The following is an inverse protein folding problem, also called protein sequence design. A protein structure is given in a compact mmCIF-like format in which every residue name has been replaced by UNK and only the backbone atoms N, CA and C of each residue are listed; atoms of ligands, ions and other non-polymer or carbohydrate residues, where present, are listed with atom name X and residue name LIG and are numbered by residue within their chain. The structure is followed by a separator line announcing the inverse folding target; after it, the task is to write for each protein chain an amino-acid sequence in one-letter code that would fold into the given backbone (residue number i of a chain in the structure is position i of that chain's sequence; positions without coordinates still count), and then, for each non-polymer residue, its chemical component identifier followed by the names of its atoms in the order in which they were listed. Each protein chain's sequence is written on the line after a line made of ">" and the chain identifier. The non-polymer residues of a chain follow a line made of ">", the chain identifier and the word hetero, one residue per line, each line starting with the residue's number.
data_IF_358508448498
#
_entry.id   IF_358508448498
#
_cell.length_a   1.000
_cell.length_b   1.000
_cell.length_c   1.000
_cell.angle_alpha   90.00
_cell.angle_beta   90.00
_cell.angle_gamma   90.00
#
_symmetry.space_group_name_H-M   'P 1'
#
loop_
_entity.id
_entity.type
_entity.pdbx_description
1 polymer ?
#
# COMPACT_ATOMS: atom_id res chain seq x y z
N UNK A 1 -19.92 -27.10 20.35
CA UNK A 1 -19.00 -25.55 19.82
C UNK A 1 -17.96 -26.50 19.05
N UNK A 2 -17.66 -26.00 17.98
CA UNK A 2 -16.76 -26.24 17.37
C UNK A 2 -15.34 -25.35 17.64
N UNK A 3 -14.28 -26.07 18.38
CA UNK A 3 -13.18 -25.07 18.61
C UNK A 3 -12.12 -24.87 17.21
N UNK A 4 -12.07 -23.40 17.23
CA UNK A 4 -10.97 -22.87 15.96
C UNK A 4 -9.73 -22.98 16.37
N UNK A 5 -9.02 -23.42 15.92
CA UNK A 5 -7.44 -23.14 16.11
C UNK A 5 -6.61 -22.17 16.14
N UNK A 6 -7.51 -21.02 15.42
CA UNK A 6 -7.23 -19.75 15.63
C UNK A 6 -8.28 -18.67 15.19
N UNK A 7 -8.62 -17.68 16.02
CA UNK A 7 -9.65 -16.68 15.66
C UNK A 7 -8.92 -15.16 15.17
N UNK A 8 -9.55 -14.94 13.79
CA UNK A 8 -9.41 -13.64 13.62
C UNK A 8 -10.52 -12.84 14.35
N UNK A 9 -9.98 -11.31 14.30
CA UNK A 9 -10.51 -10.36 15.00
C UNK A 9 -9.90 -9.05 14.02
N UNK A 10 -11.22 -8.86 12.84
CA UNK A 10 -10.99 -7.66 11.95
C UNK A 10 -10.78 -6.16 12.86
N UNK A 11 -11.12 -6.26 14.09
CA UNK A 11 -10.49 -4.68 14.93
C UNK A 11 -10.32 -4.81 16.00
N UNK A 12 -10.13 -3.65 16.51
CA UNK A 12 -9.78 -3.61 18.09
C UNK A 12 -10.95 -3.73 19.19
N UNK A 13 -12.39 -3.00 18.38
CA UNK A 13 -13.02 -3.13 19.15
C UNK A 13 -14.17 -4.41 19.20
N UNK A 14 -13.26 -5.48 18.31
CA UNK A 14 -13.82 -7.17 18.64
C UNK A 14 -12.93 -7.22 20.43
N UNK A 15 -11.59 -6.62 20.56
CA UNK A 15 -11.33 -7.35 22.09
C UNK A 15 -12.21 -6.90 22.96
N UNK A 16 -13.19 -5.66 23.07
CA UNK A 16 -13.55 -5.08 24.13
C UNK A 16 -14.81 -6.09 24.37
N UNK A 17 -15.38 -6.68 23.36
CA UNK A 17 -16.09 -7.53 22.97
C UNK A 17 -15.80 -9.04 23.43
N UNK A 18 -15.34 -9.16 23.18
CA UNK A 18 -14.58 -10.81 23.60
C UNK A 18 -14.08 -10.96 24.72
N UNK A 19 -13.57 -10.05 25.48
CA UNK A 19 -13.73 -9.94 26.93
C UNK A 19 -14.60 -10.78 27.61
N UNK A 20 -16.00 -10.74 27.30
CA UNK A 20 -16.75 -11.33 27.56
C UNK A 20 -17.58 -12.43 27.10
N UNK A 21 -16.86 -13.22 26.19
CA UNK A 21 -17.12 -14.27 25.25
C UNK A 21 -15.85 -15.19 25.97
N UNK A 22 -16.78 -16.33 25.36
CA UNK A 22 -15.53 -17.70 25.72
C UNK A 22 -14.74 -17.57 24.77
N UNK A 23 -13.83 -16.89 24.43
CA UNK A 23 -13.07 -17.34 23.25
C UNK A 23 -11.80 -17.17 24.25
N UNK A 24 -11.08 -18.09 23.74
CA UNK A 24 -9.64 -18.05 24.35
C UNK A 24 -8.53 -17.37 23.74
N UNK A 25 -8.47 -16.26 24.48
CA UNK A 25 -7.67 -15.26 23.66
C UNK A 25 -6.10 -15.59 22.78
N UNK A 26 -5.38 -16.65 23.62
CA UNK A 26 -4.04 -16.80 23.18
C UNK A 26 -3.97 -17.16 21.64
N UNK A 27 -5.83 -17.50 21.07
CA UNK A 27 -5.86 -18.13 20.23
C UNK A 27 -6.01 -16.86 18.69
N UNK A 28 -6.41 -15.72 19.80
CA UNK A 28 -7.14 -14.53 18.55
C UNK A 28 -5.83 -13.23 17.96
N UNK A 29 -5.65 -13.68 16.66
CA UNK A 29 -5.44 -12.73 15.91
C UNK A 29 -5.87 -11.54 15.30
N UNK A 30 -4.97 -10.43 15.56
CA UNK A 30 -6.24 -9.21 15.16
C UNK A 30 -5.54 -8.66 13.98
N UNK A 31 -6.36 -8.18 12.95
CA UNK A 31 -5.98 -7.37 12.12
C UNK A 31 -6.47 -8.01 10.71
N UNK A 32 -6.32 -7.23 9.28
CA UNK A 32 -5.15 -6.51 9.41
C UNK A 32 -5.05 -5.15 9.71
N UNK A 33 -4.47 -4.50 10.94
CA UNK A 33 -4.54 -3.28 11.05
C UNK A 33 -4.04 -1.95 10.80
N UNK A 34 -4.74 -1.20 10.31
CA UNK A 34 -4.64 0.26 9.32
C UNK A 34 -4.58 1.12 10.06
N UNK A 35 -5.12 1.36 11.15
CA UNK A 35 -5.40 2.58 12.41
C UNK A 35 -4.47 2.47 13.20
N UNK A 36 -3.27 3.81 12.68
CA UNK A 36 -2.25 4.03 13.13
C UNK A 36 -2.61 5.49 13.81
N UNK A 37 -3.21 5.74 14.55
CA UNK A 37 -3.74 6.65 15.97
C UNK A 37 -2.78 6.22 16.96
N UNK A 38 -2.74 7.20 17.62
CA UNK A 38 -1.54 6.69 18.93
C UNK A 38 -2.68 6.39 20.27
N UNK A 39 -3.49 6.67 20.36
CA UNK A 39 -4.85 6.42 21.10
C UNK A 39 -4.92 5.10 21.05
N UNK A 40 -4.89 4.11 20.05
CA UNK A 40 -5.27 2.90 19.50
C UNK A 40 -3.88 2.09 19.40
N UNK A 41 -3.01 2.38 19.54
CA UNK A 41 -1.26 2.01 19.62
C UNK A 41 -0.84 1.59 21.00
N UNK A 42 -1.40 2.56 21.94
CA UNK A 42 -1.37 2.56 23.61
C UNK A 42 -2.64 1.32 24.03
N UNK A 43 -3.93 1.32 23.27
CA UNK A 43 -4.66 0.41 23.65
C UNK A 43 -3.61 -1.09 22.88
N UNK A 44 -3.60 -1.34 22.48
CA UNK A 44 -3.01 -2.38 22.05
C UNK A 44 -1.58 -3.30 22.67
N UNK A 45 -0.61 -1.96 22.89
CA UNK A 45 -0.06 -2.18 24.40
C UNK A 45 -0.74 -3.11 25.45
N UNK A 46 -1.63 -2.06 25.98
CA UNK A 46 -1.97 -2.05 27.58
C UNK A 46 -2.51 -3.64 27.19
N UNK A 47 -3.32 -4.10 26.02
CA UNK A 47 -4.22 -5.41 26.52
C UNK A 47 -3.25 -6.22 24.97
N UNK A 48 -1.54 -6.52 25.17
CA UNK A 48 -1.42 -7.74 24.76
C UNK A 48 -1.45 -9.03 25.06
N UNK A 49 -1.85 -9.23 26.15
CA UNK A 49 -1.92 -10.43 26.75
C UNK A 49 -3.39 -10.94 26.01
N UNK A 50 -4.00 -10.09 25.50
CA UNK A 50 -5.66 -10.81 25.02
C UNK A 50 -5.69 -11.11 23.46
N UNK A 51 -4.36 -11.04 22.90
CA UNK A 51 -4.24 -11.41 21.52
C UNK A 51 -2.83 -12.17 21.40
N UNK A 52 -3.12 -13.37 20.89
CA UNK A 52 -1.81 -14.08 20.43
C UNK A 52 -0.75 -13.07 19.07
N UNK A 53 -0.88 -12.31 18.30
CA UNK A 53 -0.58 -11.80 17.40
C UNK A 53 -1.04 -10.52 16.73
N UNK A 54 -0.86 -9.69 16.40
CA UNK A 54 -1.44 -8.47 15.59
C UNK A 54 -0.61 -8.90 14.06
N UNK A 55 -1.47 -8.61 12.84
CA UNK A 55 -1.05 -8.50 11.65
C UNK A 55 -1.20 -7.07 11.22
N UNK A 56 0.02 -6.66 10.91
CA UNK A 56 0.42 -4.99 10.07
C UNK A 56 -0.17 -5.30 8.28
N UNK A 57 -0.28 -4.51 7.56
CA UNK A 57 -0.37 -4.77 6.27
C UNK A 57 0.81 -4.42 5.67
N UNK A 58 1.77 -4.00 5.75
CA UNK A 58 3.43 -3.86 5.64
C UNK A 58 3.99 -3.28 6.72
N UNK A 59 5.71 -3.37 5.49
CA UNK A 59 6.69 -3.21 7.44
C UNK A 59 6.74 -1.99 8.16
N UNK A 60 6.31 -0.39 7.25
CA UNK A 60 6.64 0.38 7.76
C UNK A 60 5.39 0.51 8.83
N UNK A 61 4.11 -0.02 8.75
CA UNK A 61 3.23 -0.02 9.92
C UNK A 61 4.18 -1.04 10.71
N UNK A 62 4.48 -2.28 10.46
CA UNK A 62 5.18 -3.01 11.52
C UNK A 62 6.04 -2.21 12.62
N UNK A 63 6.79 -1.42 11.76
CA UNK A 63 8.11 -0.69 12.37
C UNK A 63 7.39 0.48 13.27
N UNK A 64 6.24 0.84 12.94
CA UNK A 64 5.51 2.04 13.50
C UNK A 64 5.29 1.42 14.99
N UNK A 65 4.21 0.24 14.84
CA UNK A 65 4.14 -0.13 15.98
C UNK A 65 4.81 -0.88 16.85
N UNK A 66 6.26 -0.80 17.04
CA UNK A 66 7.27 -1.41 17.41
C UNK A 66 7.95 0.01 18.10
N UNK A 67 8.62 0.88 17.06
CA UNK A 67 9.54 1.82 17.61
C UNK A 67 7.74 2.89 18.13
N UNK A 68 6.99 3.09 17.73
CA UNK A 68 6.01 4.33 18.60
C UNK A 68 5.65 3.63 19.87
N UNK A 69 5.47 2.70 19.83
CA UNK A 69 4.42 1.73 21.01
C UNK A 69 5.06 0.93 21.35
N UNK A 70 6.16 0.35 21.14
CA UNK A 70 7.19 -0.78 21.86
C UNK A 70 6.56 -2.18 21.78
N UNK A 71 5.65 -2.16 20.72
CA UNK A 71 4.98 -3.54 20.85
C UNK A 71 5.60 -4.64 20.93
N UNK A 72 6.34 -5.56 20.90
CA UNK A 72 7.17 -6.58 21.25
C UNK A 72 7.04 -7.11 19.80
N UNK A 73 8.29 -7.19 18.98
CA UNK A 73 8.52 -7.94 17.81
C UNK A 73 7.90 -9.12 17.38
N UNK A 74 7.74 -10.30 18.59
CA UNK A 74 7.05 -11.19 18.45
C UNK A 74 5.67 -11.31 18.76
N UNK A 75 4.74 -9.91 18.44
CA UNK A 75 3.76 -10.10 18.87
C UNK A 75 2.97 -9.41 17.59
N UNK A 76 3.76 -9.02 16.38
CA UNK A 76 3.31 -8.74 15.33
C UNK A 76 4.13 -8.95 14.17
N UNK A 77 3.45 -9.30 13.03
CA UNK A 77 3.72 -9.75 11.63
C UNK A 77 2.99 -9.34 10.75
N UNK A 78 4.03 -9.21 9.97
CA UNK A 78 3.43 -8.42 8.32
C UNK A 78 2.59 -9.65 7.08
N UNK A 79 1.44 -9.13 7.24
CA UNK A 79 0.75 -10.02 6.18
C UNK A 79 0.16 -9.28 4.95
N UNK A 80 0.48 -8.92 3.56
CA UNK A 80 0.32 -8.35 2.65
C UNK A 80 -1.14 -9.23 2.12
N UNK A 81 -1.95 -8.15 1.89
CA UNK A 81 -2.82 -8.72 0.71
C UNK A 81 -2.49 -9.73 -0.49
N UNK A 82 -3.03 -10.47 -0.99
CA UNK A 82 -3.05 -11.20 -2.56
C UNK A 82 -3.49 -10.19 -3.22
N UNK A 83 -2.78 -10.39 -4.62
CA UNK A 83 -2.96 -9.70 -5.78
C UNK A 83 -3.46 -9.87 -6.52
N UNK A 84 -4.55 -9.78 -7.81
CA UNK A 84 -4.39 -10.90 -8.63
C UNK A 84 -4.40 -10.23 -9.66
N UNK A 85 -3.25 -11.37 -10.57
CA UNK A 85 -2.14 -10.74 -12.16
C UNK A 85 -3.47 -11.30 -13.04
N UNK A 86 -3.11 -9.46 -13.86
CA UNK A 86 -4.27 -9.75 -15.11
C UNK A 86 -3.61 -10.26 -16.33
N UNK A 87 -3.54 -10.93 -17.64
CA UNK A 87 -3.24 -11.70 -18.25
C UNK A 87 -3.42 -11.04 -19.70
N UNK A 88 -4.53 -9.70 -19.36
CA UNK A 88 -5.17 -9.42 -20.83
C UNK A 88 -3.75 -7.81 -21.19
N UNK A 89 -3.85 -8.20 -23.05
CA UNK A 89 -3.23 -7.44 -23.27
C UNK A 89 -3.61 -6.15 -23.36
N UNK A 90 -2.79 -4.53 -22.94
CA UNK A 90 -3.06 -3.49 -22.30
C UNK A 90 -3.43 -2.62 -23.70
N UNK A 91 -4.38 -1.84 -23.81
CA UNK A 91 -4.93 -1.17 -25.47
C UNK A 91 -4.29 0.38 -24.81
N UNK A 92 -3.51 0.43 -25.25
CA UNK A 92 -2.89 1.82 -24.66
C UNK A 92 -3.04 3.03 -25.50
N UNK A 93 -4.08 4.01 -25.06
CA UNK A 93 -4.49 5.19 -25.99
C UNK A 93 -3.82 6.65 -25.12
N UNK A 94 -3.11 6.17 -24.69
CA UNK A 94 -2.87 7.79 -23.59
C UNK A 94 -1.00 7.41 -23.08
N UNK A 95 -0.27 8.24 -22.82
CA UNK A 95 0.80 8.15 -21.85
C UNK A 95 0.60 7.78 -20.53
N UNK A 96 -0.18 9.18 -19.86
CA UNK A 96 0.31 8.64 -18.15
C UNK A 96 -1.31 9.24 -17.68
N UNK A 97 -1.65 7.86 -16.71
CA UNK A 97 -2.22 7.74 -15.69
C UNK A 97 -2.06 8.46 -14.47
N UNK A 98 -2.53 9.95 -14.16
CA UNK A 98 -1.68 10.86 -12.93
C UNK A 98 -2.87 10.06 -11.76
N UNK A 99 -2.26 9.18 -10.73
CA UNK A 99 -3.04 8.75 -9.90
C UNK A 99 -2.65 9.53 -8.34
N UNK A 100 -3.84 10.36 -8.15
CA UNK A 100 -3.69 11.57 -7.15
C UNK A 100 -4.70 11.38 -5.73
N UNK A 101 -4.07 11.16 -4.50
CA UNK A 101 -4.28 11.26 -3.28
C UNK A 101 -4.12 11.40 -2.04
N UNK A 102 -4.43 12.16 -1.52
CA UNK A 102 -3.95 13.00 -0.24
C UNK A 102 -2.70 13.65 -0.17
N UNK A 103 -2.42 14.65 -1.19
CA UNK A 103 -1.04 15.46 -1.09
C UNK A 103 -1.93 16.52 -1.48
N UNK A 104 -0.61 17.65 -1.67
CA UNK A 104 -1.30 19.17 -1.98
C UNK A 104 -1.45 19.49 -3.61
N UNK A 105 -2.61 20.69 -3.76
CA UNK A 105 -3.04 20.47 -5.20
C UNK A 105 -1.72 21.41 -5.98
N UNK A 106 -0.83 21.93 -5.25
CA UNK A 106 0.51 22.57 -5.99
C UNK A 106 1.36 21.56 -6.69
N UNK A 107 0.99 19.93 -5.71
CA UNK A 107 1.85 18.94 -6.67
C UNK A 107 1.35 18.67 -7.48
N UNK A 108 0.33 18.31 -7.47
CA UNK A 108 -0.45 17.74 -8.84
C UNK A 108 -0.39 18.76 -9.92
N UNK A 109 -0.82 20.49 -9.16
CA UNK A 109 -0.13 21.51 -10.60
C UNK A 109 1.03 20.96 -11.32
N UNK A 110 1.86 20.78 -10.32
CA UNK A 110 3.56 20.88 -10.59
C UNK A 110 3.69 19.70 -11.91
N UNK A 111 3.09 18.76 -11.73
CA UNK A 111 2.99 17.39 -12.26
C UNK A 111 2.20 17.52 -13.63
N UNK A 112 1.45 18.09 -13.65
CA UNK A 112 0.58 18.63 -15.04
C UNK A 112 0.92 19.40 -15.65
N UNK A 113 1.87 20.76 -14.99
CA UNK A 113 2.63 21.37 -16.11
C UNK A 113 3.79 20.74 -16.78
N UNK A 114 4.29 20.14 -15.40
CA UNK A 114 5.69 18.87 -16.14
C UNK A 114 5.28 18.26 -17.61
N UNK A 115 4.50 17.41 -17.57
CA UNK A 115 3.56 16.55 -18.20
C UNK A 115 3.52 17.34 -19.69
N UNK A 116 2.67 18.69 -19.72
CA UNK A 116 2.36 19.45 -20.46
C UNK A 116 3.61 20.05 -20.94
N UNK A 117 4.86 20.23 -20.34
CA UNK A 117 5.90 21.00 -20.90
C UNK A 117 6.66 19.49 -21.68
N UNK A 118 6.47 18.24 -21.81
CA UNK A 118 7.11 17.48 -22.32
C UNK A 118 5.94 17.35 -23.60
N UNK A 119 4.64 17.20 -23.96
CA UNK A 119 3.65 17.44 -24.44
C UNK A 119 3.07 15.64 -24.51
N UNK A 120 3.07 15.40 -23.63
CA UNK A 120 2.42 13.94 -23.26
C UNK A 120 0.59 14.50 -22.64
N UNK A 121 -0.15 13.26 -23.25
CA UNK A 121 -1.30 12.99 -22.55
C UNK A 121 -1.27 12.31 -21.88
N UNK A 122 -2.68 12.62 -20.78
CA UNK A 122 -2.59 12.10 -19.51
C UNK A 122 -4.26 12.39 -18.83
N UNK A 123 -4.17 11.41 -18.52
CA UNK A 123 -6.13 11.27 -17.66
C UNK A 123 -5.62 11.27 -15.96
N UNK A 124 -6.68 11.76 -15.58
CA UNK A 124 -6.40 11.57 -13.68
C UNK A 124 -7.47 10.78 -13.25
N UNK A 125 -6.51 10.10 -12.07
CA UNK A 125 -8.00 9.71 -11.11
C UNK A 125 -7.34 10.51 -9.82
N UNK A 126 -8.95 10.00 -8.97
CA UNK A 126 -8.37 11.02 -7.78
C UNK A 126 -9.21 9.90 -6.53
N UNK A 127 -8.67 9.75 -6.02
CA UNK A 127 -9.07 8.82 -4.46
C UNK A 127 -10.28 8.81 -3.85
N UNK A 128 -11.38 7.91 -4.15
CA UNK A 128 -12.37 7.93 -4.20
C UNK A 128 -13.81 8.40 -5.27
N UNK A 129 -13.25 8.95 -6.29
CA UNK A 129 -14.03 9.35 -7.14
C UNK A 129 -14.08 8.44 -8.57
N UNK A 130 -13.88 6.92 -7.89
CA UNK A 130 -14.30 6.11 -9.47
C UNK A 130 -14.59 4.70 -8.70
N UNK A 131 -15.32 4.35 -9.83
CA UNK A 131 -15.59 2.56 -9.20
C UNK A 131 -14.42 1.80 -10.13
N UNK A 132 -14.37 0.37 -9.57
CA UNK A 132 -13.68 -0.41 -9.61
C UNK A 132 -13.20 -0.80 -11.38
N UNK A 133 -13.63 -1.11 -12.11
CA UNK A 133 -14.18 -1.67 -13.16
C UNK A 133 -13.72 0.00 -13.88
N UNK A 134 -14.19 1.40 -13.48
CA UNK A 134 -13.89 2.55 -14.23
C UNK A 134 -12.06 2.46 -14.22
N UNK A 135 -11.48 2.52 -12.93
CA UNK A 135 -10.28 2.74 -12.61
C UNK A 135 -9.56 1.41 -13.49
N UNK A 136 -10.23 0.09 -13.68
CA UNK A 136 -8.86 -0.94 -14.26
C UNK A 136 -9.07 -0.23 -15.94
N UNK A 137 -10.22 0.30 -16.19
CA UNK A 137 -10.25 0.87 -17.75
C UNK A 137 -9.57 1.49 -17.98
N UNK A 138 -9.31 2.87 -17.09
CA UNK A 138 -8.10 3.42 -16.95
C UNK A 138 -6.65 3.11 -17.11
N UNK A 139 -6.37 2.20 -16.17
CA UNK A 139 -5.02 1.82 -15.87
C UNK A 139 -4.60 0.86 -17.64
N UNK A 140 -5.51 0.17 -18.11
CA UNK A 140 -5.45 -0.56 -19.31
C UNK A 140 -5.18 0.22 -20.38
N UNK A 141 -5.31 1.30 -20.09
CA UNK A 141 -5.62 2.64 -21.08
C UNK A 141 -4.21 3.12 -21.04
N UNK A 142 -3.56 3.30 -20.08
CA UNK A 142 -2.01 4.21 -19.91
C UNK A 142 -0.86 3.42 -20.18
N UNK A 143 0.28 4.24 -20.39
CA UNK A 143 1.27 3.66 -20.69
C UNK A 143 2.37 3.24 -19.58
N UNK A 144 2.23 4.07 -18.70
CA UNK A 144 3.04 4.40 -17.06
C UNK A 144 1.84 5.03 -16.61
N UNK A 145 2.06 5.02 -14.84
CA UNK A 145 1.70 5.76 -14.27
C UNK A 145 2.56 6.77 -12.98
N UNK A 146 1.88 8.02 -12.99
CA UNK A 146 2.56 8.82 -12.19
C UNK A 146 1.97 8.89 -10.65
N UNK A 147 2.74 8.66 -10.02
CA UNK A 147 1.70 8.19 -8.63
C UNK A 147 2.07 9.29 -7.72
N UNK A 148 1.15 10.53 -7.25
CA UNK A 148 1.21 11.64 -6.67
C UNK A 148 0.51 11.11 -4.85
N UNK A 149 0.85 10.50 -4.34
CA UNK A 149 0.48 9.68 -3.33
C UNK A 149 0.72 10.23 -1.60
N UNK A 150 0.04 10.46 -0.43
CA UNK A 150 -0.03 10.37 0.38
C UNK A 150 0.61 9.22 1.27
N UNK A 151 0.32 8.68 2.32
CA UNK A 151 0.77 7.13 3.06
C UNK A 151 -0.41 6.47 2.56
N UNK A 152 0.37 5.16 1.99
CA UNK A 152 -0.40 4.34 2.16
C UNK A 152 0.50 3.03 3.21
N UNK A 153 -0.71 2.04 3.78
CA UNK A 153 -0.74 1.46 4.55
C UNK A 153 -0.86 0.27 3.89
N UNK A 154 -1.46 -0.43 2.43
CA UNK A 154 -1.13 -1.74 2.25
C UNK A 154 -1.25 -1.18 0.75
N UNK A 155 -1.50 -0.05 0.44
CA UNK A 155 -1.46 0.25 -1.57
C UNK A 155 -2.38 -0.37 -2.38
N UNK A 156 -3.18 -0.87 -1.93
CA UNK A 156 -3.93 -2.04 -3.19
C UNK A 156 -3.96 -1.16 -4.39
N UNK A 157 -4.71 0.11 -4.80
CA UNK A 157 -4.71 0.50 -6.10
C UNK A 157 -3.39 0.50 -6.93
N UNK A 158 -2.40 0.78 -6.54
CA UNK A 158 -0.87 0.83 -6.49
C UNK A 158 -0.54 -0.61 -7.07
N UNK A 159 -0.55 -1.55 -6.04
CA UNK A 159 -0.38 -2.93 -6.33
C UNK A 159 -1.31 -3.48 -8.07
N UNK A 160 -2.46 -3.16 -7.83
CA UNK A 160 -3.49 -3.31 -9.10
C UNK A 160 -3.01 -2.84 -10.11
N UNK A 161 -2.44 -1.36 -10.12
CA UNK A 161 -2.09 -0.59 -11.40
C UNK A 161 -0.74 -1.47 -11.69
N UNK A 162 0.36 -2.20 -11.15
CA UNK A 162 1.63 -3.12 -11.03
C UNK A 162 0.76 -4.51 -11.86
N UNK A 163 -0.14 -4.89 -11.03
CA UNK A 163 -0.47 -6.23 -11.95
C UNK A 163 -1.32 -6.07 -13.13
N UNK A 164 -1.42 -5.19 -13.51
CA UNK A 164 -1.79 -4.36 -14.80
C UNK A 164 -0.36 -4.59 -15.61
N UNK A 165 0.89 -4.72 -15.40
CA UNK A 165 2.07 -4.18 -16.21
C UNK A 165 2.07 -2.92 -16.23
N UNK A 166 1.36 -1.70 -15.74
CA UNK A 166 1.77 -0.66 -15.55
C UNK A 166 3.03 -0.24 -14.51
N UNK A 167 4.12 0.49 -15.38
CA UNK A 167 5.29 1.10 -14.26
C UNK A 167 4.97 2.43 -14.22
N UNK A 168 5.50 2.87 -12.96
CA UNK A 168 5.16 3.63 -11.95
C UNK A 168 6.28 4.58 -11.77
N UNK A 169 6.52 5.70 -12.15
CA UNK A 169 6.77 7.04 -11.75
C UNK A 169 6.61 7.42 -10.30
N UNK A 170 6.80 6.96 -8.85
CA UNK A 170 6.45 7.56 -7.99
C UNK A 170 7.00 8.69 -7.24
N UNK A 171 6.40 9.86 -6.85
CA UNK A 171 6.69 11.12 -6.06
C UNK A 171 6.07 10.54 -4.81
N UNK A 172 6.89 9.43 -4.09
CA UNK A 172 7.23 9.20 -2.45
C UNK A 172 7.61 10.10 -1.84
N UNK A 173 6.51 9.72 -0.67
CA UNK A 173 7.20 10.64 1.01
C UNK A 173 8.49 9.55 1.92
N UNK A 174 8.59 10.19 2.73
CA UNK A 174 9.70 9.63 3.91
C UNK A 174 8.95 9.49 5.04
N UNK A 175 7.76 10.43 5.11
CA UNK A 175 7.11 10.30 6.81
C UNK A 175 5.67 10.53 6.82
N UNK A 176 5.08 10.26 7.62
CA UNK A 176 3.35 10.11 7.41
C UNK A 176 2.50 11.44 7.20
N UNK A 177 2.34 11.13 5.76
CA UNK A 177 0.79 12.34 5.78
C UNK A 177 0.05 11.84 5.33
N UNK A 178 -1.29 12.39 5.99
CA UNK A 178 -2.31 11.69 5.54
C UNK A 178 -3.52 12.94 6.71
N UNK A 179 -4.52 13.46 5.29
CA UNK A 179 -5.18 14.43 5.54
C UNK A 179 -4.23 15.78 6.24
N UNK A 180 -3.33 16.05 5.00
CA UNK A 180 -2.63 17.38 5.51
C UNK A 180 -1.90 17.47 6.83
N UNK A 181 -1.70 16.42 7.80
CA UNK A 181 -1.10 16.37 8.85
C UNK A 181 0.35 15.35 8.92
N UNK A 182 1.17 15.68 9.28
CA UNK A 182 2.47 15.12 9.27
C UNK A 182 2.98 14.74 10.28
N UNK A 183 2.71 12.96 10.67
CA UNK A 183 3.34 12.61 11.76
C UNK A 183 4.90 12.39 11.81
N UNK A 184 5.75 12.84 12.50
CA UNK A 184 7.12 12.18 12.24
C UNK A 184 7.72 10.63 12.56
N UNK A 185 7.24 9.78 11.67
CA UNK A 185 6.89 8.35 11.81
C UNK A 185 7.60 8.29 10.45
N UNK A 186 8.56 7.12 10.11
CA UNK A 186 8.88 6.97 8.43
C UNK A 186 8.03 6.20 8.02
N UNK A 187 7.53 6.38 6.86
CA UNK A 187 6.20 5.84 5.98
C UNK A 187 6.75 6.08 4.48
N UNK A 188 5.41 5.61 4.07
CA UNK A 188 5.84 5.73 2.30
C UNK A 188 4.53 5.12 1.68
N UNK A 189 4.57 5.96 0.03
CA UNK A 189 3.14 5.92 -0.35
C UNK A 189 3.31 4.52 -1.41
N UNK A 190 4.28 3.73 -1.29
CA UNK A 190 4.53 2.44 -1.96
C UNK A 190 5.11 1.62 -1.71
N UNK A 191 4.36 0.76 -0.17
CA UNK A 191 4.88 0.29 0.73
C UNK A 191 5.73 -1.33 0.23
N UNK A 192 5.50 -1.77 -1.25
CA UNK A 192 5.89 -2.94 -1.57
C UNK A 192 6.21 -2.39 -2.90
N UNK A 193 7.59 -2.50 -3.03
CA UNK A 193 8.68 -2.02 -4.13
C UNK A 193 9.94 -2.43 -4.55
N UNK A 194 9.87 -2.68 -5.69
CA UNK A 194 11.78 -2.64 -6.23
C UNK A 194 11.86 -2.29 -7.85
N UNK A 195 13.12 -2.54 -8.15
CA UNK A 195 13.53 -1.73 -9.21
C UNK A 195 12.54 -2.07 -10.55
N UNK A 196 12.11 -3.52 -10.42
CA UNK A 196 11.42 -3.34 -11.30
C UNK A 196 9.52 -2.72 -11.92
N UNK A 197 9.24 -2.47 -10.67
CA UNK A 197 8.20 -1.63 -10.55
C UNK A 197 8.16 -0.19 -11.61
N UNK A 198 8.99 0.84 -11.03
CA UNK A 198 9.60 1.92 -12.21
C UNK A 198 10.87 2.50 -11.49
N UNK A 199 10.48 4.16 -10.93
CA UNK A 199 11.41 5.36 -10.30
C UNK A 199 10.47 5.78 -9.82
N UNK A 200 11.69 6.41 -8.13
CA UNK A 200 10.74 6.87 -7.41
C UNK A 200 11.69 8.03 -7.03
N UNK A 201 11.06 9.47 -6.47
CA UNK A 201 11.76 10.45 -6.74
C UNK A 201 10.83 10.76 -4.94
N UNK A 202 11.82 12.03 -4.32
CA UNK A 202 11.28 12.66 -3.10
C UNK A 202 11.21 14.39 -3.52
N UNK A 203 11.63 14.87 -4.09
CA UNK A 203 11.54 16.31 -4.41
C UNK A 203 11.18 16.44 -5.76
N UNK A 204 10.42 17.64 -6.33
CA UNK A 204 10.44 18.12 -7.83
C UNK A 204 11.56 18.22 -8.05
N UNK A 205 12.38 18.92 -7.61
CA UNK A 205 14.22 18.69 -8.49
C UNK A 205 14.50 17.78 -9.10
N UNK A 206 14.18 16.58 -8.28
CA UNK A 206 14.27 15.40 -8.95
C UNK A 206 13.50 14.96 -10.10
N UNK A 207 12.35 15.54 -10.40
CA UNK A 207 11.41 15.22 -11.57
C UNK A 207 12.31 14.74 -12.56
N UNK A 208 12.58 15.78 -12.99
CA UNK A 208 13.64 15.67 -14.61
C UNK A 208 14.51 14.68 -14.89
N UNK A 209 15.46 14.65 -13.73
CA UNK A 209 16.24 13.59 -13.91
C UNK A 209 15.62 12.26 -14.09
N UNK A 210 14.67 11.77 -12.79
CA UNK A 210 14.44 10.39 -12.47
C UNK A 210 12.97 10.32 -14.11
N UNK A 211 12.77 11.55 -14.41
CA UNK A 211 11.62 10.60 -15.64
C UNK A 211 12.68 10.51 -16.48
N UNK A 212 13.92 11.24 -16.72
CA UNK A 212 14.41 10.72 -18.02
C UNK A 212 14.89 9.87 -18.04
N UNK A 213 15.38 9.15 -17.03
CA UNK A 213 15.97 7.84 -16.26
C UNK A 213 14.59 6.61 -16.68
N UNK A 214 13.62 7.09 -15.85
CA UNK A 214 12.28 6.68 -16.28
C UNK A 214 11.77 6.12 -18.28
N UNK A 215 11.78 7.10 -18.70
CA UNK A 215 11.69 6.96 -20.15
C UNK A 215 12.52 6.50 -20.91
N UNK A 216 13.57 6.42 -20.41
CA UNK A 216 14.58 5.58 -21.24
C UNK A 216 14.86 3.96 -20.94
N UNK A 217 14.14 3.20 -19.47
CA UNK A 217 13.92 2.21 -19.83
C UNK A 217 12.85 1.90 -19.42
N UNK A 218 11.93 2.74 -20.11
CA UNK A 218 10.47 2.20 -19.30
C UNK A 218 10.14 1.11 -20.07
N UNK A 219 10.02 0.06 -21.08
CA UNK A 219 10.42 -1.14 -21.83
C UNK A 219 11.00 -2.09 -21.15
N UNK A 220 11.78 -2.27 -20.09
CA UNK A 220 12.40 -2.77 -19.46
C UNK A 220 11.65 -3.08 -17.88
N UNK A 221 10.83 -2.20 -17.18
CA UNK A 221 10.34 -2.47 -16.09
C UNK A 221 9.17 -3.49 -16.33
N UNK A 222 9.05 -4.99 -15.29
CA UNK A 222 8.53 -5.48 -15.36
C UNK A 222 7.31 -5.44 -14.27
N UNK A 223 6.30 -4.49 -13.53
CA UNK A 223 5.92 -4.73 -12.36
C UNK A 223 4.97 -5.70 -11.88
N UNK A 224 4.55 -6.72 -12.90
CA UNK A 224 3.76 -7.97 -13.19
C UNK A 224 4.94 -8.89 -12.39
N UNK A 225 5.69 -8.54 -12.65
CA UNK A 225 6.47 -10.53 -12.30
C UNK A 225 6.84 -9.63 -10.91
N UNK A 226 6.77 -8.13 -10.63
CA UNK A 226 6.91 -8.18 -9.41
C UNK A 226 5.57 -8.69 -8.20
N UNK A 227 4.74 -8.58 -8.37
CA UNK A 227 3.09 -8.84 -8.15
C UNK A 227 3.19 -10.07 -8.10
N UNK A 228 3.54 -10.98 -9.05
CA UNK A 228 3.24 -12.53 -9.39
C UNK A 228 4.25 -13.11 -7.96
N UNK A 229 5.64 -12.97 -8.38
CA UNK A 229 6.75 -13.21 -6.95
C UNK A 229 6.32 -13.16 -6.05
N UNK A 230 5.85 -11.84 -5.29
CA UNK A 230 5.75 -11.82 -4.20
C UNK A 230 4.24 -10.77 -3.37
N UNK A 231 3.15 -10.89 -4.09
CA UNK A 231 2.16 -10.37 -3.74
C UNK A 231 1.06 -11.49 -4.39
N UNK A 232 1.01 -11.90 -5.30
CA UNK A 232 -0.15 -13.20 -5.61
C UNK A 232 -0.44 -13.55 -4.40
N UNK A 233 -1.91 -14.22 -4.68
CA UNK A 233 -2.91 -15.12 -3.74
C UNK A 233 -1.79 -16.27 -2.97
N UNK A 234 -0.89 -16.87 -3.71
CA UNK A 234 -0.23 -17.88 -3.42
C UNK A 234 0.85 -17.44 -2.55
N UNK A 235 1.46 -16.06 -2.60
CA UNK A 235 2.35 -15.86 -1.95
C UNK A 235 1.97 -15.10 -0.33
N UNK A 236 0.42 -14.79 -0.90
CA UNK A 236 -0.14 -14.16 0.48
C UNK A 236 -0.66 -15.31 1.22
N UNK A 237 -1.08 -16.20 0.40
CA UNK A 237 -1.71 -17.80 1.45
C UNK A 237 -0.40 -18.00 2.01
N UNK A 238 0.75 -18.15 1.98
CA UNK A 238 1.69 -18.94 2.55
C UNK A 238 2.61 -18.33 3.11
N UNK A 239 2.50 -16.72 3.58
CA UNK A 239 3.00 -15.65 4.15
C UNK A 239 2.02 -15.98 5.63
N UNK A 240 0.37 -16.20 5.34
CA UNK A 240 -0.47 -16.25 6.21
C UNK A 240 -0.55 -17.89 7.04
N UNK A 241 -0.42 -18.86 6.46
CA UNK A 241 0.08 -20.04 6.97
C UNK A 241 1.29 -20.10 7.67
N UNK A 242 2.41 -19.56 7.53
CA UNK A 242 3.56 -19.24 8.27
C UNK A 242 3.47 -18.15 9.52
N UNK A 243 2.38 -17.33 9.04
CA UNK A 243 2.15 -16.59 10.32
C UNK A 243 1.36 -17.53 11.43
N UNK A 244 0.54 -18.39 11.41
CA UNK A 244 -0.19 -19.53 12.03
C UNK A 244 0.45 -20.68 12.36
N UNK A 245 1.50 -20.39 11.85
CA UNK A 245 2.54 -21.78 12.97
C UNK A 245 3.27 -21.26 13.97
#
# INVERSE_FOLDING_TARGET
>A
EEKYEHNFLLQYNDIAHEKHSKIELDTCIIGPQVWLFDTYGQFLIEHQDYYKKMIAPSQWVKDKFINKFNLPENKISVWPVGIETFNNERDITYDCLIYFKRREQKELDAVKQFLDSKNLTYKMVEYGGYGEDGFKDLVNQAKFCFLINGTESQGIAVQEIMSMGVPIIAWDIKEWLDQGEAYRVPATSIPYWDERCGEVFFNIDELDVTFSKFCATLDEYDPKAFIKDNLSFECSVKTLLDILR
#
